data_IF_838754682000
#
_entry.id   IF_838754682000
#
_cell.length_a   1.000
_cell.length_b   1.000
_cell.length_c   1.000
_cell.angle_alpha   90.00
_cell.angle_beta   90.00
_cell.angle_gamma   90.00
#
_symmetry.space_group_name_H-M   'P 1'
#
loop_
_entity.id
_entity.type
_entity.pdbx_description
1 polymer ?
#
# COMPACT_ATOMS: atom_id res chain seq x y z
N UNK A 1 28.28 5.34 3.35
CA UNK A 1 27.86 5.28 3.90
C UNK A 1 27.31 4.31 4.49
N UNK A 2 27.35 3.70 5.70
CA UNK A 2 26.94 2.10 6.30
C UNK A 2 26.24 2.62 7.95
N UNK A 3 25.04 1.33 7.89
CA UNK A 3 24.18 1.42 8.61
C UNK A 3 24.47 0.54 9.65
N UNK A 4 24.13 0.57 11.43
CA UNK A 4 24.15 -0.69 12.05
C UNK A 4 23.23 -0.87 12.36
N UNK A 5 22.86 -2.78 11.83
CA UNK A 5 21.82 -3.60 11.57
C UNK A 5 21.56 -4.46 12.83
N UNK A 6 20.58 -4.75 13.92
CA UNK A 6 20.23 -5.50 14.75
C UNK A 6 19.27 -6.36 14.28
N UNK A 7 18.97 -7.62 15.29
CA UNK A 7 18.01 -8.59 15.15
C UNK A 7 16.67 -7.64 15.86
N UNK A 8 15.64 -7.98 15.70
CA UNK A 8 14.46 -8.25 16.85
C UNK A 8 13.92 -8.93 17.13
N UNK A 9 14.11 -9.44 18.57
CA UNK A 9 13.49 -11.24 19.15
C UNK A 9 12.29 -10.25 20.15
N UNK A 10 11.07 -10.52 19.38
CA UNK A 10 10.00 -10.03 21.03
C UNK A 10 9.98 -8.88 21.54
N UNK A 11 10.22 -7.96 20.23
CA UNK A 11 10.11 -6.13 20.68
C UNK A 11 11.80 -5.94 21.02
N UNK A 12 12.61 -6.80 21.64
CA UNK A 12 13.70 -6.67 22.21
C UNK A 12 14.79 -6.64 21.14
N UNK A 13 15.54 -5.46 21.03
CA UNK A 13 16.88 -4.63 20.15
C UNK A 13 17.87 -5.80 20.74
N UNK A 14 18.50 -6.73 19.70
CA UNK A 14 19.48 -7.37 20.17
C UNK A 14 21.28 -6.67 20.05
N UNK A 15 21.23 -5.59 20.58
CA UNK A 15 22.70 -5.21 20.04
C UNK A 15 23.64 -5.95 19.59
N UNK A 16 23.80 -6.98 20.96
CA UNK A 16 25.05 -7.64 20.79
C UNK A 16 25.01 -8.90 19.49
N UNK A 17 24.10 -8.62 18.31
CA UNK A 17 24.43 -9.75 17.76
C UNK A 17 24.35 -8.64 16.62
N UNK A 18 24.64 -7.67 16.51
CA UNK A 18 24.72 -6.12 15.11
C UNK A 18 25.65 -6.18 14.56
N UNK A 19 25.77 -5.70 13.59
CA UNK A 19 27.32 -5.20 12.59
C UNK A 19 26.82 -4.05 11.82
N UNK A 20 28.02 -3.46 11.17
CA UNK A 20 27.75 -2.47 10.11
C UNK A 20 27.38 -3.46 9.02
N UNK A 21 26.43 -2.58 8.19
CA UNK A 21 26.41 -3.19 6.49
C UNK A 21 26.29 -2.24 5.78
N UNK A 22 26.55 -1.95 4.80
CA UNK A 22 26.24 -1.17 3.51
C UNK A 22 25.27 -1.76 2.58
N UNK A 23 24.69 -2.91 2.56
CA UNK A 23 23.39 -3.78 2.10
C UNK A 23 22.23 -3.57 3.00
N UNK A 24 21.28 -2.76 2.15
CA UNK A 24 19.96 -2.57 2.90
C UNK A 24 19.23 -3.80 2.10
N UNK A 25 18.22 -4.10 3.25
CA UNK A 25 17.28 -5.18 2.52
C UNK A 25 15.82 -4.34 3.19
N UNK A 26 14.99 -3.97 2.21
CA UNK A 26 14.00 -3.11 2.49
C UNK A 26 13.04 -4.38 2.35
N UNK A 27 11.92 -3.82 3.68
CA UNK A 27 10.47 -4.92 3.79
C UNK A 27 9.50 -4.37 2.36
N UNK A 28 9.37 -6.15 1.89
CA UNK A 28 8.59 -5.77 1.07
C UNK A 28 6.82 -5.65 1.49
N UNK A 29 6.06 -4.85 0.83
CA UNK A 29 4.40 -4.89 0.99
C UNK A 29 3.97 -5.20 -0.37
N UNK A 30 3.29 -5.65 -0.58
CA UNK A 30 2.05 -6.20 -1.64
C UNK A 30 0.52 -5.87 -0.94
N UNK A 31 -0.31 -4.51 -0.59
CA UNK A 31 -1.43 -4.41 -0.23
C UNK A 31 -2.29 -4.96 -1.98
N UNK A 32 -3.87 -5.57 -1.03
CA UNK A 32 -4.74 -6.21 -2.31
C UNK A 32 -5.96 -5.88 -1.78
N UNK A 33 -7.02 -5.60 -3.03
CA UNK A 33 -8.47 -5.89 -2.58
C UNK A 33 -9.27 -6.53 -3.22
N UNK A 34 -10.34 -6.96 -2.61
CA UNK A 34 -11.26 -7.86 -3.66
C UNK A 34 -12.31 -6.95 -4.18
N UNK A 35 -12.06 -7.34 -5.74
CA UNK A 35 -13.37 -6.51 -6.87
C UNK A 35 -14.57 -7.51 -6.38
N UNK A 36 -15.43 -6.18 -6.04
CA UNK A 36 -17.16 -6.58 -6.18
C UNK A 36 -17.72 -5.32 -6.49
N UNK A 37 -18.54 -6.37 -8.02
CA UNK A 37 -19.11 -5.00 -8.77
C UNK A 37 -20.67 -4.88 -7.92
N UNK A 38 -21.20 -5.66 -6.63
CA UNK A 38 -22.10 -4.88 -6.04
C UNK A 38 -21.99 -3.41 -4.66
N UNK A 39 -20.41 -3.32 -5.01
CA UNK A 39 -20.31 -2.55 -3.96
C UNK A 39 -20.72 -1.20 -4.43
N UNK A 40 -20.75 -0.57 -3.06
CA UNK A 40 -21.24 1.01 -3.36
C UNK A 40 -19.56 1.93 -4.50
N UNK A 41 -20.10 2.68 -5.54
CA UNK A 41 -18.68 3.52 -6.15
C UNK A 41 -19.25 5.02 -5.24
N UNK A 42 -18.47 5.67 -5.09
CA UNK A 42 -18.40 7.08 -5.12
C UNK A 42 -18.24 7.98 -6.29
N UNK A 43 -19.05 8.38 -6.52
CA UNK A 43 -18.76 9.44 -7.79
C UNK A 43 -17.96 10.33 -7.53
N UNK A 44 -17.08 10.84 -8.75
CA UNK A 44 -16.57 12.11 -9.05
C UNK A 44 -16.83 13.45 -9.40
N UNK A 45 -16.16 14.68 -8.56
CA UNK A 45 -16.54 16.05 -9.35
C UNK A 45 -17.57 15.63 -10.57
N UNK A 46 -18.28 16.32 -11.15
CA UNK A 46 -18.54 16.90 -12.19
C UNK A 46 -19.21 14.88 -13.29
N UNK A 47 -19.03 14.07 -12.43
CA UNK A 47 -19.41 12.64 -13.48
C UNK A 47 -20.57 12.36 -13.49
N UNK A 48 -21.33 12.02 -15.26
CA UNK A 48 -22.45 12.07 -15.45
C UNK A 48 -22.94 10.32 -14.58
N UNK A 49 -24.02 10.51 -14.07
CA UNK A 49 -24.34 9.46 -12.88
C UNK A 49 -24.59 8.71 -13.73
N UNK A 50 -25.34 8.59 -15.23
CA UNK A 50 -25.89 7.38 -15.99
C UNK A 50 -24.36 6.45 -16.53
N UNK A 51 -23.14 6.91 -16.45
CA UNK A 51 -22.05 6.16 -17.26
C UNK A 51 -22.11 5.22 -16.06
N UNK A 52 -22.20 5.30 -14.88
CA UNK A 52 -21.46 4.04 -14.12
C UNK A 52 -23.06 2.79 -14.05
N UNK A 53 -24.01 3.01 -14.72
CA UNK A 53 -24.70 2.11 -15.16
C UNK A 53 -23.71 0.98 -15.90
N UNK A 54 -22.95 1.39 -16.86
CA UNK A 54 -22.07 0.73 -17.74
C UNK A 54 -21.17 -0.21 -16.91
N UNK A 55 -21.10 -1.60 -16.94
CA UNK A 55 -20.58 -2.58 -16.36
C UNK A 55 -18.96 -2.01 -16.34
N UNK A 56 -18.53 -1.87 -17.97
CA UNK A 56 -17.04 -2.01 -18.04
C UNK A 56 -16.49 -0.76 -17.74
N UNK A 57 -17.47 0.53 -17.96
CA UNK A 57 -16.77 2.17 -16.81
C UNK A 57 -16.98 1.89 -15.37
N UNK A 58 -17.98 0.94 -14.85
CA UNK A 58 -17.93 0.81 -13.64
C UNK A 58 -16.82 -0.17 -12.62
N UNK A 59 -16.44 -1.29 -13.21
CA UNK A 59 -14.90 -2.03 -13.68
C UNK A 59 -13.81 -0.92 -13.47
N UNK A 60 -13.93 -0.59 -13.99
CA UNK A 60 -12.88 0.62 -14.52
C UNK A 60 -12.52 1.72 -12.90
N UNK A 61 -13.84 2.19 -12.97
CA UNK A 61 -13.79 2.59 -11.61
C UNK A 61 -13.88 2.01 -10.31
N UNK A 62 -14.04 1.09 -9.91
CA UNK A 62 -13.69 -0.07 -8.84
C UNK A 62 -11.98 0.10 -9.37
N UNK A 63 -11.29 -0.39 -10.05
CA UNK A 63 -10.17 -0.64 -10.02
C UNK A 63 -9.46 0.16 -9.72
N UNK A 64 -9.52 1.64 -10.19
CA UNK A 64 -8.36 2.36 -10.32
C UNK A 64 -8.99 3.05 -8.64
N UNK A 65 -9.95 3.45 -8.13
CA UNK A 65 -10.55 3.13 -6.68
C UNK A 65 -9.66 2.19 -6.06
N UNK A 66 -9.56 0.85 -6.53
CA UNK A 66 -8.46 0.01 -5.16
C UNK A 66 -7.00 0.23 -5.65
N UNK A 67 -6.50 0.61 -6.80
CA UNK A 67 -5.11 1.16 -6.75
C UNK A 67 -4.80 2.07 -6.27
N UNK A 68 -5.89 3.47 -6.20
CA UNK A 68 -5.22 4.27 -5.15
C UNK A 68 -5.14 4.32 -3.70
N UNK A 69 -6.17 3.16 -2.95
CA UNK A 69 -5.58 2.87 -1.73
C UNK A 69 -4.61 2.07 -1.72
N UNK A 70 -3.87 0.83 -2.58
CA UNK A 70 -2.79 0.05 -2.74
C UNK A 70 -1.44 1.46 -2.55
N UNK A 71 -1.47 2.32 -3.56
CA UNK A 71 -0.77 3.91 -3.34
C UNK A 71 -0.42 4.08 -2.27
N UNK A 72 -1.42 4.83 -1.80
CA UNK A 72 -1.32 5.42 -0.59
C UNK A 72 -1.36 4.58 1.04
N UNK A 73 -1.30 2.88 0.71
CA UNK A 73 -1.17 2.24 1.75
C UNK A 73 0.22 1.91 2.11
N UNK A 74 0.86 1.76 0.53
CA UNK A 74 2.77 1.95 0.46
C UNK A 74 3.44 3.02 1.08
N UNK A 75 2.66 4.32 0.86
CA UNK A 75 2.83 5.84 0.91
C UNK A 75 2.95 5.63 2.59
N UNK A 76 1.99 5.98 2.90
CA UNK A 76 1.70 5.42 4.49
C UNK A 76 3.15 4.66 5.27
N UNK A 77 3.10 3.39 5.17
CA UNK A 77 4.37 2.33 5.37
C UNK A 77 5.55 2.74 5.15
N UNK A 78 5.70 3.69 4.20
CA UNK A 78 6.95 4.38 3.69
C UNK A 78 7.09 5.55 4.64
N UNK A 79 5.91 6.27 4.72
CA UNK A 79 5.96 7.58 6.21
C UNK A 79 6.30 7.06 7.49
N UNK A 80 5.89 5.84 7.97
CA UNK A 80 6.05 5.32 9.10
C UNK A 80 8.12 5.49 9.41
N UNK A 81 8.60 4.87 8.38
CA UNK A 81 10.07 4.12 8.11
C UNK A 81 10.86 5.68 8.18
N UNK A 82 10.16 6.89 7.97
CA UNK A 82 10.67 7.94 7.65
C UNK A 82 11.23 8.48 9.08
#
# INVERSE_FOLDING_TARGET
MAAYVSPVVEGKVLRHRGGETRVLRPGYVKPKHEFNYQQAVERLPGEDPAQLNDPAYRRLRIITDNLKQEEHAIVQVEEIRR
#
